data_IF_033537551560
#
_entry.id   IF_033537551560
#
_cell.length_a   1.000
_cell.length_b   1.000
_cell.length_c   1.000
_cell.angle_alpha   90.00
_cell.angle_beta   90.00
_cell.angle_gamma   90.00
#
_symmetry.space_group_name_H-M   'P 1'
#
loop_
_entity.id
_entity.type
_entity.pdbx_description
1 polymer ?
#
# COMPACT_ATOMS: atom_id res chain seq x y z
N UNK A 1 13.97 -25.65 -21.73
CA UNK A 1 15.57 -25.47 -19.97
C UNK A 1 14.76 -24.19 -19.66
N UNK A 2 14.40 -23.30 -19.74
CA UNK A 2 13.90 -21.74 -19.18
C UNK A 2 12.67 -22.05 -18.32
N UNK A 3 11.67 -22.71 -18.76
CA UNK A 3 10.56 -22.68 -17.63
C UNK A 3 10.96 -23.37 -16.47
N UNK A 4 11.76 -24.42 -16.67
CA UNK A 4 12.40 -25.07 -15.52
C UNK A 4 13.12 -24.70 -14.71
N UNK A 5 14.11 -23.50 -15.01
CA UNK A 5 14.52 -23.04 -14.16
C UNK A 5 14.27 -21.56 -13.39
N UNK A 6 12.74 -21.31 -14.22
CA UNK A 6 11.81 -19.99 -13.29
C UNK A 6 11.04 -21.19 -12.66
N UNK A 7 10.92 -22.42 -12.53
CA UNK A 7 9.88 -23.29 -11.31
C UNK A 7 10.45 -23.28 -10.15
N UNK A 8 12.01 -23.47 -10.48
CA UNK A 8 13.24 -23.49 -9.50
C UNK A 8 13.13 -22.39 -8.52
N UNK A 9 13.60 -21.58 -9.29
CA UNK A 9 13.66 -19.83 -9.00
C UNK A 9 12.71 -19.98 -8.06
N UNK A 10 11.46 -19.97 -8.17
CA UNK A 10 10.15 -19.33 -7.72
C UNK A 10 9.85 -19.86 -6.54
N UNK A 11 10.44 -21.98 -6.58
CA UNK A 11 9.98 -22.62 -5.29
C UNK A 11 10.69 -21.63 -4.19
N UNK A 12 12.17 -21.68 -4.66
CA UNK A 12 12.81 -21.25 -3.54
C UNK A 12 12.91 -19.55 -3.09
N UNK A 13 12.39 -18.63 -3.86
CA UNK A 13 12.19 -17.41 -3.49
C UNK A 13 10.84 -17.23 -3.29
N UNK A 14 9.56 -18.12 -3.48
CA UNK A 14 8.52 -18.25 -2.97
C UNK A 14 8.74 -18.52 -1.68
N UNK A 15 9.26 -20.00 -1.40
CA UNK A 15 9.55 -20.29 -0.11
C UNK A 15 9.85 -19.46 0.93
N UNK A 16 11.34 -18.49 0.70
CA UNK A 16 11.75 -17.71 1.43
C UNK A 16 10.73 -16.10 1.58
N UNK A 17 9.91 -16.20 1.11
CA UNK A 17 8.90 -14.66 0.47
C UNK A 17 7.84 -15.55 1.96
N UNK A 18 7.49 -16.37 1.62
CA UNK A 18 6.00 -16.75 2.52
C UNK A 18 6.74 -17.45 4.19
N UNK A 19 8.19 -17.99 4.27
CA UNK A 19 8.33 -18.05 5.50
C UNK A 19 8.53 -16.87 6.19
N UNK A 20 8.99 -16.01 5.50
CA UNK A 20 9.43 -14.48 6.60
C UNK A 20 8.07 -13.79 6.41
N UNK A 21 7.31 -13.39 5.63
CA UNK A 21 6.12 -13.04 5.70
C UNK A 21 4.95 -13.37 6.58
N UNK A 22 4.48 -14.91 6.47
CA UNK A 22 3.68 -15.56 7.22
C UNK A 22 4.27 -15.43 8.90
N UNK A 23 5.68 -15.64 8.97
CA UNK A 23 6.47 -15.02 10.59
C UNK A 23 6.40 -13.72 10.76
N UNK A 24 6.55 -13.02 10.17
CA UNK A 24 6.35 -11.53 10.31
C UNK A 24 4.66 -11.11 10.90
N UNK A 25 3.78 -11.33 9.56
CA UNK A 25 2.33 -11.47 10.41
C UNK A 25 1.93 -12.60 11.61
N UNK A 26 2.49 -13.67 12.26
CA UNK A 26 2.65 -14.37 13.72
C UNK A 26 2.82 -14.04 14.68
N UNK A 27 4.59 -12.54 14.37
CA UNK A 27 5.29 -11.85 15.69
C UNK A 27 4.21 -10.93 15.77
N UNK A 28 3.57 -10.08 15.31
CA UNK A 28 2.68 -8.85 15.51
C UNK A 28 1.41 -9.50 16.51
N UNK A 29 1.15 -10.27 16.87
CA UNK A 29 0.41 -10.74 18.05
C UNK A 29 1.51 -10.78 19.21
N UNK A 30 2.43 -10.66 19.16
CA UNK A 30 3.35 -11.01 20.07
C UNK A 30 3.88 -9.48 20.51
N UNK A 31 4.34 -8.71 19.72
CA UNK A 31 4.46 -7.28 20.38
C UNK A 31 3.94 -5.99 19.71
N UNK A 32 2.84 -5.94 21.19
CA UNK A 32 1.88 -5.25 20.84
C UNK A 32 2.00 -3.50 21.13
N UNK A 33 3.46 -3.58 22.01
CA UNK A 33 3.93 -2.56 22.64
C UNK A 33 4.33 -1.49 21.47
N UNK A 34 5.25 -1.84 20.69
CA UNK A 34 5.98 -0.88 19.89
C UNK A 34 6.09 -1.56 18.14
N UNK A 35 4.75 -1.02 16.79
CA UNK A 35 4.74 -2.08 15.75
C UNK A 35 5.00 -0.71 14.83
N UNK A 36 4.94 -0.95 13.96
CA UNK A 36 5.23 0.00 12.73
C UNK A 36 3.93 0.53 11.95
N UNK A 37 3.53 1.43 11.57
CA UNK A 37 2.37 2.26 10.91
C UNK A 37 1.61 0.71 9.69
N UNK A 38 2.38 -0.20 9.51
CA UNK A 38 2.29 -1.51 8.47
C UNK A 38 1.49 -2.56 8.57
N UNK A 39 2.08 -2.60 10.08
CA UNK A 39 1.99 -3.74 10.52
C UNK A 39 0.25 -3.88 11.23
N UNK A 40 -0.05 -2.61 11.52
CA UNK A 40 -1.59 -2.69 11.88
C UNK A 40 -2.83 -2.83 10.86
N UNK A 41 -1.60 -2.49 9.39
CA UNK A 41 -2.81 -3.14 8.47
C UNK A 41 -3.20 -4.77 8.51
N UNK A 42 -1.70 -5.32 8.62
CA UNK A 42 -1.70 -6.97 8.16
C UNK A 42 -2.26 -7.23 9.67
N UNK A 43 -2.47 -6.76 10.69
CA UNK A 43 -2.82 -7.32 11.92
C UNK A 43 -4.44 -7.36 11.99
N UNK A 44 -5.04 -5.70 11.92
CA UNK A 44 -6.54 -5.60 11.50
C UNK A 44 -6.84 -6.32 10.61
N UNK A 45 -6.34 -6.67 8.92
CA UNK A 45 -7.26 -7.86 8.44
C UNK A 45 -7.11 -9.31 8.56
N UNK A 46 -5.74 -9.31 9.34
CA UNK A 46 -6.14 -10.93 9.99
C UNK A 46 -7.33 -11.09 11.13
N UNK A 47 -7.08 -10.08 11.80
CA UNK A 47 -8.61 -10.13 13.18
C UNK A 47 -9.42 -10.07 12.41
N UNK A 48 -10.01 -9.06 11.02
CA UNK A 48 -11.59 -9.03 10.58
C UNK A 48 -12.01 -10.79 10.41
N UNK A 49 -10.96 -11.19 10.24
CA UNK A 49 -11.45 -12.74 9.89
C UNK A 49 -12.02 -13.91 11.26
N UNK A 50 -11.78 -13.22 11.96
CA UNK A 50 -12.13 -14.04 13.87
C UNK A 50 -12.03 -15.16 13.81
N UNK A 51 -10.57 -15.29 12.77
CA UNK A 51 -10.19 -16.95 13.24
C UNK A 51 -10.71 -18.08 12.57
N UNK A 52 -11.57 -17.81 11.40
CA UNK A 52 -12.11 -18.41 10.65
C UNK A 52 -11.67 -18.84 9.34
N UNK A 53 -10.89 -20.02 9.04
CA UNK A 53 -10.43 -20.64 7.95
C UNK A 53 -10.57 -19.67 6.26
N UNK A 54 -12.49 -19.93 6.18
CA UNK A 54 -12.91 -19.45 5.03
C UNK A 54 -13.02 -18.43 4.99
N UNK A 55 -12.95 -17.27 5.80
CA UNK A 55 -12.54 -15.97 5.99
C UNK A 55 -11.41 -15.86 5.26
N UNK A 56 -10.30 -15.82 6.14
CA UNK A 56 -8.61 -15.78 5.82
C UNK A 56 -8.91 -16.26 4.21
N UNK A 57 -9.07 -17.51 3.85
CA UNK A 57 -9.00 -17.75 2.12
C UNK A 57 -9.70 -17.09 1.39
N UNK A 58 -10.98 -16.35 1.52
CA UNK A 58 -11.82 -15.55 1.25
C UNK A 58 -11.28 -14.22 0.53
N UNK A 59 -10.40 -13.90 1.70
CA UNK A 59 -9.70 -12.82 2.14
C UNK A 59 -8.75 -12.34 1.40
N UNK A 60 -8.14 -13.92 1.07
CA UNK A 60 -6.49 -13.83 0.59
C UNK A 60 -6.98 -13.77 -1.20
N UNK A 61 -7.67 -14.77 -1.04
CA UNK A 61 -8.26 -14.92 -2.58
C UNK A 61 -8.33 -13.62 -3.39
N UNK A 62 -9.67 -12.17 -2.63
CA UNK A 62 -9.62 -11.34 -3.48
C UNK A 62 -9.21 -10.34 -3.65
N UNK A 63 -7.60 -10.84 -3.25
CA UNK A 63 -6.34 -9.60 -3.96
C UNK A 63 -5.71 -10.58 -4.85
N UNK A 64 -5.45 -11.98 -4.82
CA UNK A 64 -5.01 -12.64 -5.56
C UNK A 64 -4.94 -12.42 -7.06
N UNK A 65 -6.72 -12.09 -7.25
CA UNK A 65 -6.90 -12.03 -8.85
C UNK A 65 -5.92 -10.27 -9.28
N UNK A 66 -5.90 -9.39 -8.49
CA UNK A 66 -5.12 -8.19 -8.73
C UNK A 66 -4.09 -8.55 -8.38
N UNK A 67 -3.45 -8.81 -7.82
CA UNK A 67 -1.63 -10.01 -7.69
C UNK A 67 -1.44 -10.20 -9.18
N UNK A 68 -2.39 -11.15 -9.31
CA UNK A 68 -2.27 -12.68 -10.68
C UNK A 68 -1.92 -11.33 -11.93
N UNK A 69 -2.96 -10.58 -11.92
CA UNK A 69 -3.25 -9.60 -13.37
C UNK A 69 -1.45 -8.82 -13.31
N UNK A 70 -1.26 -8.01 -12.26
CA UNK A 70 -0.11 -7.81 -12.39
C UNK A 70 1.09 -7.86 -12.48
N UNK A 71 1.23 -9.35 -11.93
CA UNK A 71 2.17 -9.68 -11.96
C UNK A 71 1.96 -10.50 -13.47
N UNK A 72 1.09 -10.74 -14.27
CA UNK A 72 1.01 -11.05 -15.53
C UNK A 72 1.37 -10.25 -16.69
N UNK A 73 0.68 -9.12 -16.43
CA UNK A 73 0.93 -7.84 -17.05
C UNK A 73 1.96 -7.16 -16.92
N UNK A 74 2.41 -6.81 -15.64
CA UNK A 74 3.80 -5.47 -15.60
C UNK A 74 4.77 -6.38 -15.17
N UNK A 75 4.80 -7.78 -15.24
CA UNK A 75 5.76 -8.03 -14.93
C UNK A 75 6.29 -8.48 -13.72
N UNK A 76 5.79 -7.40 -12.25
CA UNK A 76 5.90 -7.48 -11.07
C UNK A 76 4.80 -7.92 -9.79
N UNK A 77 5.51 -8.02 -8.77
CA UNK A 77 4.39 -8.69 -7.64
C UNK A 77 4.03 -7.48 -6.98
N UNK A 78 2.92 -7.40 -6.61
CA UNK A 78 2.23 -6.45 -5.51
C UNK A 78 2.49 -6.66 -4.54
N UNK A 79 2.72 -5.50 -3.66
CA UNK A 79 3.09 -5.87 -2.08
C UNK A 79 1.94 -6.68 -1.46
N UNK A 80 0.78 -6.90 -2.14
CA UNK A 80 -0.66 -7.85 -1.43
C UNK A 80 -0.17 -9.40 -1.40
N UNK A 81 0.70 -9.69 -2.24
CA UNK A 81 1.31 -11.04 -2.32
C UNK A 81 2.12 -11.61 -0.60
N UNK A 82 3.08 -10.51 -0.13
CA UNK A 82 3.15 -10.23 0.60
C UNK A 82 2.56 -10.28 2.23
N UNK A 83 1.67 -9.32 2.29
CA UNK A 83 0.74 -8.69 3.77
C UNK A 83 -0.40 -8.89 3.67
N UNK A 84 -1.21 -9.96 2.42
CA UNK A 84 -2.36 -9.93 2.38
C UNK A 84 -2.71 -11.50 2.29
N UNK A 85 -2.18 -11.77 0.83
CA UNK A 85 -2.22 -13.19 0.20
C UNK A 85 -1.68 -14.33 1.05
N UNK A 86 -0.41 -14.33 1.26
CA UNK A 86 0.63 -15.66 2.31
C UNK A 86 0.03 -15.61 3.25
N UNK A 87 0.10 -14.68 3.77
CA UNK A 87 -0.25 -14.41 5.75
C UNK A 87 -1.52 -15.20 5.83
N UNK A 88 -2.74 -14.49 5.35
CA UNK A 88 -4.10 -15.20 5.12
C UNK A 88 -4.38 -16.49 4.41
N UNK A 89 -3.69 -17.21 3.68
CA UNK A 89 -3.97 -18.26 3.37
C UNK A 89 -2.90 -19.35 4.11
N UNK A 90 -1.89 -18.89 4.88
CA UNK A 90 -1.37 -19.38 5.60
C UNK A 90 -1.93 -19.85 7.10
N UNK A 91 -2.72 -19.22 7.62
CA UNK A 91 -3.87 -18.63 8.19
C UNK A 91 -4.79 -19.74 8.36
N UNK A 92 -5.31 -19.56 6.85
CA UNK A 92 -6.21 -20.74 6.43
C UNK A 92 -6.03 -22.09 6.57
N UNK A 93 -4.49 -22.00 6.39
CA UNK A 93 -4.44 -23.40 6.19
C UNK A 93 -4.11 -24.16 7.28
N UNK A 94 -3.38 -23.60 8.20
CA UNK A 94 -3.87 -24.06 10.07
C UNK A 94 -5.01 -24.19 10.58
N UNK A 95 -5.62 -23.26 10.13
CA UNK A 95 -6.82 -23.14 10.83
C UNK A 95 -7.90 -24.14 10.05
N UNK A 96 -7.72 -24.44 9.11
CA UNK A 96 -8.53 -25.78 8.67
C UNK A 96 -8.20 -27.17 9.36
N UNK A 97 -7.02 -27.18 10.04
CA UNK A 97 -6.89 -28.54 10.64
C UNK A 97 -6.88 -28.26 12.39
N UNK A 98 -6.53 -27.02 12.84
CA UNK A 98 -6.66 -26.65 14.24
C UNK A 98 -7.70 -25.57 14.15
N UNK A 99 -8.75 -25.56 14.99
CA UNK A 99 -9.61 -23.79 14.97
C UNK A 99 -9.08 -23.23 16.37
N UNK A 100 -8.15 -24.25 16.97
CA UNK A 100 -7.66 -22.90 18.07
C UNK A 100 -6.05 -21.77 17.55
N UNK A 101 -7.11 -20.92 17.63
CA UNK A 101 -5.94 -19.43 17.14
C UNK A 101 -4.43 -19.21 17.65
N UNK A 102 -4.35 -19.61 18.99
CA UNK A 102 -3.31 -19.34 19.61
C UNK A 102 -2.37 -20.48 19.83
N UNK A 103 -2.42 -21.49 19.08
CA UNK A 103 -1.57 -22.30 18.78
C UNK A 103 -1.12 -22.59 17.18
N UNK A 104 -2.23 -21.62 16.51
CA UNK A 104 -2.46 -21.65 15.45
C UNK A 104 -1.63 -20.81 14.45
N UNK A 105 -2.05 -19.71 14.54
CA UNK A 105 -1.89 -18.51 13.40
C UNK A 105 -0.92 -17.53 14.61
N UNK A 106 -0.96 -17.46 15.94
CA UNK A 106 -0.17 -17.12 16.23
C UNK A 106 0.99 -17.72 16.93
N UNK A 107 0.98 -18.64 16.51
CA UNK A 107 2.58 -20.16 16.62
C UNK A 107 3.62 -19.15 14.97
N UNK A 108 4.54 -18.76 15.39
CA UNK A 108 5.39 -17.85 14.27
C UNK A 108 6.19 -19.35 14.12
N UNK A 109 6.30 -20.47 14.52
CA UNK A 109 6.84 -21.55 13.60
C UNK A 109 6.00 -21.90 13.01
N UNK A 110 4.86 -22.10 13.08
CA UNK A 110 3.52 -23.01 12.44
C UNK A 110 3.62 -21.77 11.25
N UNK A 111 2.67 -20.74 11.15
CA UNK A 111 2.93 -19.95 10.44
C UNK A 111 3.91 -19.60 9.26
N UNK A 112 4.96 -19.61 10.07
CA UNK A 112 6.37 -19.32 8.56
C UNK A 112 6.70 -20.76 7.92
N UNK A 113 6.08 -22.06 8.50
CA UNK A 113 6.56 -23.16 7.90
C UNK A 113 5.41 -23.83 6.55
N UNK A 114 4.05 -22.71 7.06
CA UNK A 114 2.94 -23.04 6.23
C UNK A 114 3.60 -21.98 4.92
N UNK A 115 3.58 -20.89 5.59
CA UNK A 115 3.93 -20.04 4.65
C UNK A 115 4.71 -20.09 3.79
N UNK A 116 5.81 -20.77 3.81
CA UNK A 116 7.18 -20.88 2.85
C UNK A 116 6.11 -22.05 1.90
N UNK A 117 5.65 -23.38 2.52
CA UNK A 117 4.87 -23.94 0.80
C UNK A 117 3.59 -23.35 0.09
N UNK A 118 3.29 -22.24 0.83
CA UNK A 118 2.42 -22.23 0.45
C UNK A 118 2.83 -20.92 -0.87
N UNK A 119 4.20 -19.91 -0.23
CA UNK A 119 4.83 -19.15 -0.72
C UNK A 119 5.36 -19.53 -1.75
N UNK A 120 6.05 -21.15 -1.94
CA UNK A 120 6.36 -21.77 -2.82
C UNK A 120 5.24 -22.12 -3.98
N UNK A 121 4.26 -22.49 -3.47
CA UNK A 121 3.10 -22.79 -4.57
C UNK A 121 2.78 -21.25 -5.35
N UNK A 122 2.76 -19.94 -4.81
CA UNK A 122 1.39 -19.20 -5.32
C UNK A 122 2.65 -18.37 -6.09
N UNK A 123 3.54 -18.03 -5.80
CA UNK A 123 4.70 -17.14 -6.60
C UNK A 123 5.72 -18.07 -7.51
N UNK A 124 5.55 -19.32 -7.87
CA UNK A 124 5.96 -20.46 -8.74
C UNK A 124 4.51 -20.06 -9.93
N UNK A 125 3.14 -20.22 -9.36
CA UNK A 125 2.21 -20.34 -10.37
C UNK A 125 2.16 -18.54 -11.14
N UNK A 126 2.46 -17.63 -10.04
CA UNK A 126 2.33 -15.96 -10.63
C UNK A 126 3.46 -16.21 -11.89
N UNK A 127 4.90 -16.55 -11.71
CA UNK A 127 6.18 -16.84 -12.35
C UNK A 127 5.49 -17.92 -14.08
N UNK A 128 5.37 -18.90 -13.41
CA UNK A 128 5.21 -19.79 -14.33
C UNK A 128 3.91 -18.93 -15.67
N UNK A 129 2.55 -18.65 -14.90
CA UNK A 129 1.82 -17.92 -15.60
C UNK A 129 2.41 -16.68 -16.70
N UNK A 130 3.25 -15.63 -15.56
CA UNK A 130 3.61 -14.78 -16.56
C UNK A 130 4.60 -15.15 -17.56
N UNK A 131 5.66 -15.80 -17.28
CA UNK A 131 6.63 -17.15 -17.93
C UNK A 131 5.93 -17.53 -19.64
N UNK A 132 4.62 -18.16 -19.62
CA UNK A 132 3.64 -18.58 -19.96
C UNK A 132 3.40 -17.59 -21.40
N UNK A 133 3.09 -16.59 -20.92
CA UNK A 133 2.37 -15.33 -21.92
C UNK A 133 3.10 -14.91 -23.29
N UNK A 134 2.60 -15.21 -24.26
CA UNK A 134 3.02 -14.34 -25.56
C UNK A 134 3.82 -13.01 -25.46
N UNK A 135 4.77 -12.73 -25.76
CA UNK A 135 4.88 -11.20 -25.66
C UNK A 135 4.30 -10.22 -26.35
N UNK A 136 3.12 -10.41 -27.09
CA UNK A 136 2.22 -9.89 -28.08
C UNK A 136 1.29 -9.61 -26.98
N UNK A 137 0.70 -10.05 -26.05
CA UNK A 137 -0.02 -10.25 -25.18
C UNK A 137 0.56 -9.87 -24.05
N UNK A 138 1.20 -10.21 -23.64
CA UNK A 138 1.63 -8.94 -22.36
C UNK A 138 1.79 -7.24 -22.61
N UNK A 139 2.45 -6.92 -24.03
CA UNK A 139 2.24 -5.35 -24.62
C UNK A 139 0.99 -4.96 -24.10
N UNK A 140 -0.21 -5.76 -24.99
CA UNK A 140 -1.54 -5.41 -24.79
C UNK A 140 -2.02 -5.28 -23.14
N UNK A 141 -1.88 -6.23 -22.14
CA UNK A 141 -2.15 -6.19 -20.97
C UNK A 141 -1.30 -4.97 -19.99
N UNK A 142 -0.33 -4.79 -20.06
CA UNK A 142 0.36 -3.49 -20.05
C UNK A 142 -0.32 -2.28 -20.30
N UNK A 143 -0.91 -2.04 -21.45
CA UNK A 143 -1.58 -0.70 -22.03
C UNK A 143 -2.67 -1.18 -21.92
N UNK A 144 -3.44 -2.00 -21.39
CA UNK A 144 -5.06 -2.01 -20.42
C UNK A 144 -4.78 -1.89 -18.86
N UNK A 145 -4.19 -2.75 -18.46
CA UNK A 145 -4.33 -2.88 -16.93
C UNK A 145 -3.03 -1.73 -15.98
N UNK A 146 -2.49 -1.43 -16.69
CA UNK A 146 -1.55 -0.05 -16.33
C UNK A 146 -2.35 1.27 -16.16
N UNK A 147 -2.90 1.80 -16.97
CA UNK A 147 -3.64 2.81 -16.88
C UNK A 147 -4.82 2.36 -16.63
N UNK A 148 -5.35 1.11 -16.10
CA UNK A 148 -6.77 1.19 -15.44
C UNK A 148 -6.47 1.26 -14.29
N UNK A 149 -5.14 0.71 -13.89
CA UNK A 149 -4.70 0.98 -12.16
C UNK A 149 -4.36 2.08 -11.73
N UNK A 150 -3.94 2.93 -12.96
CA UNK A 150 -3.26 4.05 -12.55
C UNK A 150 -4.66 5.07 -12.56
N UNK A 151 -5.68 4.47 -12.72
CA UNK A 151 -6.93 5.40 -13.17
C UNK A 151 -7.62 5.15 -11.41
N UNK A 152 -7.71 3.75 -10.98
CA UNK A 152 -8.19 3.32 -10.04
C UNK A 152 -7.16 4.03 -9.18
N UNK A 153 -5.47 4.37 -8.29
CA UNK A 153 -4.96 4.98 -7.85
C UNK A 153 -5.11 6.47 -8.06
N UNK A 154 -5.21 6.66 -9.13
CA UNK A 154 -4.93 8.45 -9.42
C UNK A 154 -6.71 9.17 -9.51
N UNK A 155 -7.65 8.90 -10.04
CA UNK A 155 -8.69 9.30 -10.23
C UNK A 155 -9.69 8.61 -9.41
N UNK A 156 -9.99 7.03 -9.10
CA UNK A 156 -11.29 6.57 -8.65
C UNK A 156 -11.13 7.05 -6.75
N UNK A 157 -9.29 6.51 -6.30
CA UNK A 157 -9.08 6.56 -4.66
C UNK A 157 -9.62 8.11 -4.43
N UNK A 158 -9.17 9.31 -5.39
CA UNK A 158 -9.29 10.10 -4.22
C UNK A 158 -10.50 10.73 -4.53
N UNK A 159 -11.55 10.28 -5.51
CA UNK A 159 -12.90 10.78 -5.33
C UNK A 159 -13.40 10.09 -4.37
N UNK A 160 -13.58 9.11 -3.57
CA UNK A 160 -14.05 7.84 -2.61
C UNK A 160 -13.37 8.69 -1.35
N UNK A 161 -12.25 8.76 -1.18
CA UNK A 161 -11.63 9.51 0.09
C UNK A 161 -12.65 10.80 -0.07
N UNK A 162 -12.37 11.80 -0.59
CA UNK A 162 -13.14 13.03 -0.57
C UNK A 162 -14.47 13.44 -0.53
N UNK A 163 -15.31 11.95 -1.24
CA UNK A 163 -16.71 12.15 -0.86
C UNK A 163 -16.73 11.74 0.39
N UNK A 164 -15.87 10.97 1.08
CA UNK A 164 -15.84 10.15 2.59
C UNK A 164 -15.27 11.22 3.38
N UNK A 165 -14.43 12.33 3.07
CA UNK A 165 -14.40 13.15 3.91
C UNK A 165 -15.71 14.37 4.01
N UNK A 166 -16.19 14.45 2.62
CA UNK A 166 -17.83 15.40 2.94
C UNK A 166 -18.63 15.01 4.02
N UNK A 167 -18.70 13.41 3.93
CA UNK A 167 -19.66 12.92 4.42
C UNK A 167 -19.40 12.66 5.68
N UNK A 168 -18.06 12.67 6.42
CA UNK A 168 -17.58 13.21 7.78
C UNK A 168 -18.12 14.02 8.37
N UNK A 169 -18.36 14.81 7.60
CA UNK A 169 -19.01 16.51 8.34
C UNK A 169 -18.30 17.67 7.26
N UNK A 170 -19.09 18.87 7.95
CA UNK A 170 -18.51 20.12 6.95
C UNK A 170 -17.36 20.14 7.42
N UNK A 171 -16.35 20.66 8.09
CA UNK A 171 -15.24 20.79 8.73
C UNK A 171 -14.25 19.63 8.31
N UNK A 172 -14.32 18.74 8.23
CA UNK A 172 -13.54 17.13 7.92
C UNK A 172 -13.89 17.49 6.41
N UNK A 173 -14.66 18.00 6.01
CA UNK A 173 -14.83 17.72 4.14
C UNK A 173 -14.08 19.12 3.91
N UNK A 174 -14.36 20.69 4.42
CA UNK A 174 -13.32 21.69 3.94
C UNK A 174 -11.82 21.56 4.44
N UNK A 175 -11.91 20.69 5.25
CA UNK A 175 -10.02 20.56 4.99
C UNK A 175 -9.72 19.15 4.13
N UNK A 176 -10.35 17.99 4.45
CA UNK A 176 -10.01 17.19 3.40
C UNK A 176 -9.96 17.83 1.68
N UNK A 177 -10.95 19.05 1.38
CA UNK A 177 -10.85 19.10 0.11
C UNK A 177 -9.52 20.35 -0.44
N UNK A 178 -9.25 21.67 0.77
CA UNK A 178 -8.28 21.93 0.78
C UNK A 178 -6.81 21.32 0.71
N UNK A 179 -6.85 20.54 1.60
CA UNK A 179 -5.36 19.64 1.65
C UNK A 179 -5.07 18.74 0.36
N UNK A 180 -6.62 18.34 -0.08
CA UNK A 180 -6.40 17.07 -1.30
C UNK A 180 -6.24 18.27 -2.37
N UNK A 181 -6.48 19.27 -2.87
CA UNK A 181 -6.28 19.98 -3.98
C UNK A 181 -4.73 20.36 -3.32
N UNK A 182 -4.70 20.64 -2.70
CA UNK A 182 -3.06 21.37 -2.12
C UNK A 182 -1.83 19.76 -2.68
N UNK A 183 -2.33 18.76 -2.64
CA UNK A 183 -1.80 17.56 -2.67
C UNK A 183 -1.94 16.96 -4.22
N UNK A 184 -2.77 17.57 -4.89
CA UNK A 184 -2.95 17.25 -6.22
C UNK A 184 -2.29 18.20 -6.81
N UNK A 185 -1.74 19.43 -6.83
CA UNK A 185 -1.00 20.29 -7.49
C UNK A 185 0.36 19.89 -6.96
N UNK A 186 1.04 20.09 -5.38
CA UNK A 186 2.19 19.70 -5.37
C UNK A 186 2.51 18.21 -6.02
N UNK A 187 1.99 17.53 -5.41
CA UNK A 187 2.13 15.48 -5.36
C UNK A 187 1.56 15.00 -6.66
N UNK A 188 0.66 15.43 -7.19
CA UNK A 188 0.23 14.92 -8.55
C UNK A 188 -0.92 13.62 -8.29
N UNK A 189 -0.70 13.87 -7.09
CA UNK A 189 -2.29 12.69 -6.34
C UNK A 189 -2.76 13.37 -4.94
N UNK A 190 -4.17 13.43 -4.99
CA UNK A 190 -4.78 14.19 -4.08
C UNK A 190 -4.83 13.38 -2.49
N UNK A 191 -4.98 11.71 -2.93
CA UNK A 191 -5.01 11.01 -1.70
C UNK A 191 -4.40 11.36 -0.12
N UNK A 192 -3.29 11.78 -0.03
CA UNK A 192 -2.47 11.56 1.05
C UNK A 192 -2.80 13.52 1.71
N UNK A 193 -3.38 14.34 0.67
CA UNK A 193 -3.77 15.06 1.32
C UNK A 193 -5.42 15.47 1.90
N UNK A 194 -6.04 14.53 1.09
CA UNK A 194 -7.39 14.81 1.64
C UNK A 194 -7.33 13.42 3.26
N UNK A 195 -6.76 12.81 3.22
CA UNK A 195 -6.91 11.82 4.29
C UNK A 195 -5.88 12.53 5.92
N UNK A 196 -5.02 13.77 5.27
CA UNK A 196 -4.47 14.65 6.00
C UNK A 196 -5.96 15.34 6.26
N UNK A 197 -6.47 15.90 5.64
CA UNK A 197 -7.54 16.63 6.01
C UNK A 197 -8.50 16.23 6.71
N UNK A 198 -8.65 14.90 6.33
CA UNK A 198 -9.50 14.15 7.10
C UNK A 198 -9.17 13.97 8.77
N UNK A 199 -8.20 13.46 8.97
CA UNK A 199 -7.72 13.60 10.63
C UNK A 199 -7.52 15.04 11.29
N UNK A 200 -7.16 15.92 10.02
CA UNK A 200 -7.07 17.36 11.02
C UNK A 200 -8.70 17.77 11.37
N UNK A 201 -9.30 17.56 10.27
CA UNK A 201 -11.34 17.63 10.70
C UNK A 201 -11.71 17.20 11.41
N UNK A 202 -11.44 16.07 11.67
CA UNK A 202 -11.89 15.01 12.27
C UNK A 202 -11.36 15.35 13.98
N UNK A 203 -9.71 15.16 13.92
CA UNK A 203 -8.97 15.33 15.34
C UNK A 203 -9.76 17.18 15.98
N UNK A 204 -9.78 17.88 15.17
CA UNK A 204 -10.43 19.21 15.65
C UNK A 204 -11.88 18.79 15.89
N UNK A 205 -12.86 18.33 15.67
CA UNK A 205 -14.46 17.50 15.63
C UNK A 205 -14.25 17.09 17.16
N UNK A 206 -13.59 15.85 17.34
CA UNK A 206 -13.22 15.25 18.99
C UNK A 206 -12.77 16.16 19.78
N UNK A 207 -11.67 16.49 19.74
CA UNK A 207 -10.62 17.40 20.52
C UNK A 207 -10.64 18.44 20.93
N UNK A 208 -11.27 18.93 20.18
CA UNK A 208 -11.16 21.04 19.62
C UNK A 208 -10.36 20.92 19.24
N UNK A 209 -9.25 21.71 19.52
CA UNK A 209 -8.18 23.14 19.14
C UNK A 209 -7.19 22.66 20.66
N UNK A 210 -6.56 21.18 20.70
CA UNK A 210 -5.85 20.67 21.82
C UNK A 210 -4.55 21.25 21.11
N UNK A 211 -3.93 20.86 22.61
CA UNK A 211 -1.72 20.86 21.72
C UNK A 211 -1.41 20.05 20.92
N UNK A 212 -2.48 18.66 20.63
CA UNK A 212 -2.20 17.51 19.69
C UNK A 212 -2.82 18.08 18.43
N UNK A 213 -4.01 18.34 18.36
CA UNK A 213 -4.11 18.99 17.17
C UNK A 213 -3.65 20.07 15.93
N UNK A 214 -3.36 20.90 17.25
CA UNK A 214 -2.69 22.01 16.44
C UNK A 214 -1.32 21.33 16.27
N UNK A 215 -0.10 20.67 17.15
CA UNK A 215 0.97 19.75 16.25
C UNK A 215 0.73 19.65 15.52
N UNK A 216 -0.26 18.62 15.15
CA UNK A 216 -0.39 17.54 13.67
C UNK A 216 -1.46 18.55 12.90
N UNK A 217 -2.19 20.28 13.07
CA UNK A 217 -2.02 20.99 11.49
C UNK A 217 -0.53 21.43 11.09
N UNK A 218 0.04 22.07 12.32
CA UNK A 218 1.60 22.98 11.93
C UNK A 218 2.22 21.95 11.33
N UNK A 219 2.12 20.58 11.61
CA UNK A 219 3.08 19.65 10.90
C UNK A 219 2.63 19.03 9.23
N UNK A 220 1.28 19.19 9.50
CA UNK A 220 0.68 18.89 8.09
C UNK A 220 1.12 19.99 7.26
N UNK A 221 1.41 21.07 7.66
CA UNK A 221 1.57 22.50 7.16
C UNK A 221 3.15 21.89 5.84
N UNK A 222 3.96 22.26 7.56
CA UNK A 222 5.46 21.81 7.41
C UNK A 222 5.38 20.72 6.06
N UNK A 223 4.86 19.90 5.82
CA UNK A 223 5.13 18.86 5.47
C UNK A 223 4.69 19.11 3.90
N UNK A 224 3.68 19.72 3.65
CA UNK A 224 3.33 20.52 2.21
C UNK A 224 4.47 21.78 1.70
N UNK A 225 4.59 22.33 2.90
CA UNK A 225 5.82 23.56 2.48
C UNK A 225 6.77 22.82 1.70
N UNK A 226 7.24 21.81 2.62
CA UNK A 226 8.51 21.32 2.37
C UNK A 226 8.46 20.16 1.17
N UNK A 227 7.35 19.08 0.86
CA UNK A 227 7.02 18.76 -0.11
C UNK A 227 6.66 19.55 -1.62
N UNK A 228 6.39 20.77 -1.53
CA UNK A 228 6.52 22.03 -2.43
C UNK A 228 7.58 22.23 -3.04
N UNK A 229 8.78 22.61 -1.60
CA UNK A 229 10.27 22.79 -2.48
C UNK A 229 10.69 21.62 -2.72
N UNK A 230 11.12 20.38 -2.42
CA UNK A 230 11.81 19.23 -2.74
C UNK A 230 11.27 19.33 -4.17
N UNK A 231 10.05 19.00 -4.74
CA UNK A 231 9.28 18.96 -5.86
C UNK A 231 9.56 19.93 -6.95
N UNK A 232 10.12 21.39 -6.19
CA UNK A 232 10.56 22.15 -7.57
C UNK A 232 9.15 22.86 -7.82
N UNK A 233 8.04 23.04 -7.11
CA UNK A 233 6.82 23.21 -7.33
C UNK A 233 6.71 25.01 -7.51
N UNK A 234 7.39 25.52 -6.35
CA UNK A 234 7.66 26.47 -7.29
C UNK A 234 8.12 27.59 -8.27
N UNK A 235 9.33 26.66 -8.48
CA UNK A 235 9.60 27.30 -10.28
C UNK A 235 9.45 27.08 -11.26
N UNK A 236 7.93 25.75 -11.28
CA UNK A 236 7.46 25.32 -12.11
C UNK A 236 6.22 26.26 -11.80
N UNK A 237 5.82 26.37 -11.01
CA UNK A 237 4.70 27.83 -10.86
C UNK A 237 4.97 28.82 -11.71
N UNK A 238 6.26 29.62 -11.21
CA UNK A 238 6.81 30.69 -11.99
C UNK A 238 6.62 30.65 -13.16
N UNK A 239 7.65 29.50 -13.73
CA UNK A 239 7.66 29.22 -15.17
C UNK A 239 6.28 29.14 -16.06
N UNK A 240 4.97 28.67 -15.15
CA UNK A 240 3.71 28.49 -15.93
C UNK A 240 2.96 30.20 -15.64
N UNK A 241 3.32 30.82 -15.08
CA UNK A 241 3.16 32.63 -14.76
C UNK A 241 3.82 33.37 -15.83
N UNK A 242 4.63 32.61 -17.06
CA UNK A 242 5.43 33.21 -18.11
C UNK A 242 6.55 34.11 -17.46
N UNK A 243 7.00 33.96 -15.93
CA UNK A 243 8.11 34.81 -15.36
C UNK A 243 9.39 34.14 -15.56
N UNK A 244 10.28 35.05 -15.15
CA UNK A 244 11.41 34.58 -15.44
C UNK A 244 12.18 33.87 -14.09
N UNK A 245 12.42 32.47 -13.81
CA UNK A 245 12.85 32.36 -12.89
C UNK A 245 14.21 32.95 -12.11
N UNK A 246 13.86 33.31 -10.52
CA UNK A 246 14.76 34.32 -10.12
C UNK A 246 16.33 33.30 -9.71
N UNK A 247 17.42 33.76 -10.42
CA UNK A 247 18.79 32.58 -10.32
C UNK A 247 18.93 32.57 -8.58
N UNK A 248 18.24 33.43 -7.65
CA UNK A 248 18.66 32.83 -6.43
C UNK A 248 17.74 32.26 -5.85
N UNK A 249 16.45 31.82 -6.06
CA UNK A 249 15.92 30.56 -6.22
C UNK A 249 16.26 29.29 -6.90
N UNK A 250 16.83 29.48 -7.85
CA UNK A 250 17.48 28.22 -8.54
C UNK A 250 18.62 27.69 -7.81
N UNK A 251 19.63 28.86 -7.64
CA UNK A 251 20.72 28.43 -6.70
C UNK A 251 19.91 27.38 -5.25
N UNK A 252 19.77 27.92 -5.01
CA UNK A 252 18.74 27.62 -3.55
C UNK A 252 17.83 26.05 -3.81
N UNK A 253 17.70 25.50 -4.69
CA UNK A 253 17.65 24.37 -5.03
C UNK A 253 18.30 23.71 -5.46
N UNK A 254 19.18 24.42 -6.36
CA UNK A 254 20.64 23.22 -6.80
C UNK A 254 21.41 23.12 -5.51
N UNK A 255 21.41 23.35 -4.32
CA UNK A 255 21.77 23.22 -3.16
C UNK A 255 21.69 21.55 -2.48
N UNK A 256 20.44 21.65 -3.21
CA UNK A 256 19.58 20.73 -2.31
C UNK A 256 19.38 19.49 -3.27
N UNK A 257 19.24 19.33 -4.33
CA UNK A 257 19.28 19.06 -5.53
C UNK A 257 20.95 17.54 -5.95
N UNK A 258 21.02 16.90 -5.29
CA UNK A 258 22.09 16.11 -5.36
C UNK A 258 21.94 15.65 -6.62
N UNK A 259 23.06 15.79 -7.50
CA UNK A 259 23.32 15.21 -8.90
C UNK A 259 23.20 13.88 -8.72
#
# INVERSE_FOLDING_TARGET
MEILIVILKSVIIGGLMGFSAALGAARMFHSPTVQALGAFRTLGEMNACEGDAASHFSFGLGFFFNAWASAVGAGAYTQDVTHRILPNWAAAALLSRNKNISETVHSPKRMAIVGAVIGAGIVTFLNATSSAIPSSLQVTAVDVLVPAATLLISTVMPIVFWLAALDAGKRTGFWGTLFGGLAQLIMGNAVPGVVLGILVGKGVDELGWSRLTKILFVTVIILFVLSAFFRGFDLNLIEQFKLGIPKWLQNFHDLFTVK
#
